data_IF_355438192993
#
_entry.id   IF_355438192993
#
_cell.length_a   1.000
_cell.length_b   1.000
_cell.length_c   1.000
_cell.angle_alpha   90.00
_cell.angle_beta   90.00
_cell.angle_gamma   90.00
#
_symmetry.space_group_name_H-M   'P 1'
#
loop_
_entity.id
_entity.type
_entity.pdbx_description
1 polymer ?
#
# COMPACT_ATOMS: atom_id res chain seq x y z
N UNK A 1 -35.84 6.90 -10.71
CA UNK A 1 -34.07 6.79 -10.44
C UNK A 1 -33.66 7.86 -11.36
N UNK A 2 -33.51 8.57 -11.00
CA UNK A 2 -32.94 10.41 -11.83
C UNK A 2 -31.08 10.40 -11.32
N UNK A 3 -30.29 10.95 -12.23
CA UNK A 3 -29.12 11.07 -12.11
C UNK A 3 -29.09 11.99 -11.12
N UNK A 4 -29.86 12.62 -10.38
CA UNK A 4 -29.57 14.13 -9.32
C UNK A 4 -29.93 12.85 -8.19
N UNK A 5 -30.68 11.31 -8.12
CA UNK A 5 -30.70 11.15 -6.66
C UNK A 5 -29.59 10.33 -6.91
N UNK A 6 -28.41 10.10 -7.55
CA UNK A 6 -27.81 9.03 -7.66
C UNK A 6 -26.29 9.82 -6.90
N UNK A 7 -26.13 11.35 -7.63
CA UNK A 7 -25.63 12.55 -6.85
C UNK A 7 -25.66 12.45 -5.57
N UNK A 8 -26.65 12.73 -4.88
CA UNK A 8 -27.35 13.33 -3.64
C UNK A 8 -26.36 11.69 -2.52
N UNK A 9 -26.88 10.77 -3.41
CA UNK A 9 -26.41 9.23 -2.94
C UNK A 9 -25.16 9.21 -2.93
N UNK A 10 -24.26 9.64 -3.50
CA UNK A 10 -23.05 9.73 -3.70
C UNK A 10 -22.09 10.80 -2.63
N UNK A 11 -23.20 11.76 -2.65
CA UNK A 11 -22.53 12.42 -1.57
C UNK A 11 -22.48 11.88 0.09
N UNK A 12 -23.54 11.57 0.07
CA UNK A 12 -23.76 10.83 1.42
C UNK A 12 -23.30 9.75 1.61
N UNK A 13 -22.53 9.18 1.00
CA UNK A 13 -21.34 7.96 1.03
C UNK A 13 -20.42 8.30 1.27
N UNK A 14 -19.46 9.72 0.73
CA UNK A 14 -17.87 10.00 1.11
C UNK A 14 -18.02 11.00 2.41
N UNK A 15 -19.33 12.16 2.57
CA UNK A 15 -19.73 12.47 3.96
C UNK A 15 -20.11 12.22 4.92
N UNK A 16 -19.76 12.44 5.78
CA UNK A 16 -20.75 11.88 7.15
C UNK A 16 -21.62 12.70 7.50
N UNK A 17 -22.01 14.12 7.16
CA UNK A 17 -22.26 14.94 7.36
C UNK A 17 -24.00 15.10 6.60
N UNK A 18 -23.85 14.71 5.38
CA UNK A 18 -24.98 14.68 4.76
C UNK A 18 -26.37 13.67 4.49
N UNK A 19 -27.38 14.02 4.78
CA UNK A 19 -29.15 13.60 5.00
C UNK A 19 -28.96 12.39 4.69
N UNK A 20 -29.65 11.53 5.15
CA UNK A 20 -29.88 10.28 4.42
C UNK A 20 -31.09 10.34 3.35
N UNK A 21 -31.08 9.55 2.38
CA UNK A 21 -31.65 9.89 1.25
C UNK A 21 -33.19 9.13 2.19
N UNK A 22 -34.02 9.98 1.81
CA UNK A 22 -36.05 10.11 2.09
C UNK A 22 -36.73 9.14 1.44
N UNK A 23 -36.05 8.61 -0.23
CA UNK A 23 -36.61 7.39 -0.47
C UNK A 23 -36.58 5.92 -0.08
N UNK A 24 -36.89 4.96 0.20
CA UNK A 24 -37.05 4.04 1.08
C UNK A 24 -36.10 3.21 0.38
N UNK A 25 -35.99 2.99 -0.62
CA UNK A 25 -35.14 2.07 -1.36
C UNK A 25 -33.89 2.17 -1.09
N UNK A 26 -33.35 3.81 -1.57
CA UNK A 26 -32.38 4.32 -1.37
C UNK A 26 -31.69 4.06 -0.12
N UNK A 27 -32.38 4.66 1.18
CA UNK A 27 -31.75 3.96 2.44
C UNK A 27 -31.68 2.93 2.91
N UNK A 28 -32.62 1.86 2.27
CA UNK A 28 -32.07 0.71 1.92
C UNK A 28 -30.67 0.45 1.80
N UNK A 29 -30.30 0.86 0.07
CA UNK A 29 -29.21 0.55 -0.26
C UNK A 29 -28.16 1.25 0.27
N UNK A 30 -28.40 2.32 1.15
CA UNK A 30 -27.72 3.41 1.85
C UNK A 30 -26.97 2.29 2.57
N UNK A 31 -27.73 2.15 3.98
CA UNK A 31 -27.73 1.50 4.86
C UNK A 31 -26.77 -0.16 4.76
N UNK A 32 -27.10 -0.52 3.43
CA UNK A 32 -25.97 -1.61 3.10
C UNK A 32 -24.90 -1.03 2.62
N UNK A 33 -24.40 -0.25 1.76
CA UNK A 33 -23.28 0.00 1.60
C UNK A 33 -22.17 0.85 2.33
N UNK A 34 -23.24 1.52 3.49
CA UNK A 34 -22.34 2.43 5.48
C UNK A 34 -21.89 0.83 6.18
N UNK A 35 -22.64 -0.12 6.10
CA UNK A 35 -22.33 -1.96 7.01
C UNK A 35 -21.16 -2.24 5.96
N UNK A 36 -21.36 -2.18 4.84
CA UNK A 36 -20.01 -2.98 3.86
C UNK A 36 -18.87 -1.88 4.28
N UNK A 37 -18.97 -1.04 4.15
CA UNK A 37 -17.83 -0.19 4.62
C UNK A 37 -17.34 -0.32 5.91
N UNK A 38 -18.39 0.14 7.24
CA UNK A 38 -17.99 -0.06 8.31
C UNK A 38 -17.09 -1.95 8.47
N UNK A 39 -17.46 -3.13 7.73
CA UNK A 39 -17.09 -3.84 7.99
C UNK A 39 -15.31 -4.18 7.11
N UNK A 40 -15.55 -3.50 5.96
CA UNK A 40 -14.46 -3.50 5.32
C UNK A 40 -13.30 -2.22 5.99
N UNK A 41 -13.30 -1.28 6.63
CA UNK A 41 -12.69 -0.41 7.39
C UNK A 41 -12.00 -1.56 8.41
N UNK A 42 -13.02 -2.12 9.12
CA UNK A 42 -12.15 -3.17 10.55
C UNK A 42 -11.63 -3.91 9.85
N UNK A 43 -11.57 -4.83 8.57
CA UNK A 43 -10.80 -5.34 7.43
C UNK A 43 -9.71 -5.09 6.90
N UNK A 44 -9.42 -4.13 6.80
CA UNK A 44 -8.15 -3.68 6.07
C UNK A 44 -6.78 -3.18 6.75
N UNK A 45 -7.37 -3.22 8.16
CA UNK A 45 -6.66 -3.40 9.33
C UNK A 45 -5.66 -4.83 9.37
N UNK A 46 -6.33 -5.50 9.32
CA UNK A 46 -5.56 -7.69 9.16
C UNK A 46 -5.72 -7.86 8.06
N UNK A 47 -4.89 -8.47 7.96
CA UNK A 47 -3.51 -9.31 6.93
C UNK A 47 -4.72 -9.91 5.54
N UNK A 48 -4.93 -8.76 4.29
CA UNK A 48 -5.99 -8.77 3.41
C UNK A 48 -6.35 -9.44 2.50
N UNK A 49 -5.18 -10.79 2.50
CA UNK A 49 -4.95 -11.51 1.58
C UNK A 49 -5.69 -13.35 1.92
N UNK A 50 -6.15 -13.42 3.25
CA UNK A 50 -6.86 -14.34 4.05
C UNK A 50 -8.27 -13.88 3.81
N UNK A 51 -8.52 -13.04 3.95
CA UNK A 51 -10.08 -12.20 3.58
C UNK A 51 -10.58 -11.89 3.22
N UNK A 52 -9.48 -11.69 2.01
CA UNK A 52 -10.35 -11.35 0.61
C UNK A 52 -11.14 -12.30 0.30
N UNK A 53 -11.13 -13.49 -0.29
CA UNK A 53 -12.26 -14.59 -0.78
C UNK A 53 -13.41 -14.59 0.52
N UNK A 54 -13.49 -14.86 1.32
CA UNK A 54 -14.56 -14.28 2.45
C UNK A 54 -15.25 -13.18 2.15
N UNK A 55 -14.53 -11.97 1.98
CA UNK A 55 -15.22 -11.08 0.95
C UNK A 55 -15.96 -10.44 0.26
N UNK A 56 -15.33 -11.11 -0.65
CA UNK A 56 -15.65 -11.54 -2.58
C UNK A 56 -17.22 -12.61 -2.79
N UNK A 57 -16.82 -13.64 -1.34
CA UNK A 57 -17.93 -14.52 -1.40
C UNK A 57 -19.39 -13.86 -1.00
N UNK A 58 -19.13 -13.46 0.18
CA UNK A 58 -20.34 -12.52 0.68
C UNK A 58 -21.02 -11.30 0.05
N UNK A 59 -19.83 -10.36 -0.80
CA UNK A 59 -20.23 -9.76 -1.98
C UNK A 59 -21.55 -10.76 -2.74
N UNK A 60 -20.55 -11.39 -3.60
CA UNK A 60 -21.35 -12.43 -4.37
C UNK A 60 -22.71 -12.97 -3.94
N UNK A 61 -23.05 -13.19 -2.32
CA UNK A 61 -24.07 -14.00 -1.89
C UNK A 61 -24.90 -12.89 -1.33
N UNK A 62 -24.47 -11.60 -1.17
CA UNK A 62 -25.46 -10.11 -1.67
C UNK A 62 -26.07 -9.77 -2.82
N UNK A 63 -25.29 -9.68 -3.80
CA UNK A 63 -25.84 -9.67 -5.31
C UNK A 63 -26.74 -10.38 -5.57
N UNK A 64 -26.79 -12.00 -5.10
CA UNK A 64 -27.51 -12.96 -5.76
C UNK A 64 -29.28 -12.54 -4.68
N UNK A 65 -28.90 -12.44 -3.23
CA UNK A 65 -30.13 -12.15 -2.58
C UNK A 65 -30.76 -11.02 -2.97
N UNK A 66 -30.10 -9.96 -3.43
CA UNK A 66 -30.40 -8.28 -3.82
C UNK A 66 -31.30 -8.27 -5.00
N UNK A 67 -30.60 -9.48 -6.08
CA UNK A 67 -30.95 -9.35 -8.06
C UNK A 67 -32.70 -10.40 -7.11
N UNK A 68 -32.85 -10.98 -6.13
CA UNK A 68 -33.93 -11.75 -6.51
C UNK A 68 -35.13 -11.53 -5.31
N UNK A 69 -35.16 -10.16 -4.18
CA UNK A 69 -35.61 -9.40 -3.53
C UNK A 69 -36.17 -8.07 -4.62
N UNK A 70 -34.97 -7.76 -5.53
CA UNK A 70 -35.49 -6.19 -6.21
C UNK A 70 -35.18 -6.44 -7.74
N UNK A 71 -35.04 -7.74 -8.43
CA UNK A 71 -34.87 -7.62 -9.70
C UNK A 71 -33.17 -7.46 -10.48
N UNK A 72 -32.80 -7.74 -11.32
CA UNK A 72 -32.15 -8.25 -12.27
C UNK A 72 -31.17 -6.41 -12.39
N UNK A 73 -32.03 -5.28 -12.88
CA UNK A 73 -32.08 -4.15 -13.03
C UNK A 73 -31.27 -3.64 -12.05
N UNK A 74 -32.41 -3.58 -10.84
CA UNK A 74 -31.85 -2.85 -9.65
C UNK A 74 -30.40 -3.61 -8.78
N UNK A 75 -30.11 -4.64 -9.10
CA UNK A 75 -29.08 -4.88 -8.94
C UNK A 75 -28.17 -4.71 -9.71
N UNK A 76 -27.80 -4.76 -11.37
CA UNK A 76 -26.83 -3.98 -12.46
C UNK A 76 -26.57 -2.80 -12.25
N UNK A 77 -27.32 -1.94 -11.43
CA UNK A 77 -27.11 -0.52 -11.39
C UNK A 77 -26.29 -0.76 -10.16
N UNK A 78 -26.80 -1.34 -8.57
CA UNK A 78 -26.27 -1.17 -7.54
C UNK A 78 -24.97 -1.55 -7.51
N UNK A 79 -24.56 -2.95 -8.47
CA UNK A 79 -23.24 -3.25 -8.34
C UNK A 79 -22.14 -2.75 -9.56
N UNK A 80 -22.73 -1.87 -10.60
CA UNK A 80 -22.32 -1.56 -11.97
C UNK A 80 -21.68 0.14 -10.89
N UNK A 81 -22.35 0.75 -10.15
CA UNK A 81 -22.23 1.67 -8.85
C UNK A 81 -20.95 1.49 -8.54
N UNK A 82 -20.95 0.32 -7.84
CA UNK A 82 -19.95 -0.22 -6.85
C UNK A 82 -18.50 -0.19 -7.20
N UNK A 83 -18.47 -1.02 -8.67
CA UNK A 83 -17.62 -1.39 -9.47
C UNK A 83 -16.91 0.35 -10.04
N UNK A 84 -17.65 0.93 -10.34
CA UNK A 84 -16.90 2.24 -10.74
C UNK A 84 -16.80 3.27 -9.66
N UNK A 85 -17.22 3.10 -8.50
CA UNK A 85 -16.14 3.99 -7.34
C UNK A 85 -15.05 3.19 -6.87
N UNK A 86 -15.17 1.82 -6.61
CA UNK A 86 -13.83 1.35 -6.57
C UNK A 86 -13.17 1.34 -7.71
N UNK A 87 -13.07 1.25 -8.65
CA UNK A 87 -12.00 2.02 -9.96
C UNK A 87 -11.40 3.37 -9.42
N UNK A 88 -12.25 4.55 -9.55
CA UNK A 88 -11.92 5.70 -8.90
C UNK A 88 -11.18 6.16 -7.96
N UNK A 89 -11.69 5.02 -6.61
CA UNK A 89 -10.63 4.70 -5.65
C UNK A 89 -9.47 4.45 -5.44
N UNK A 90 -9.14 3.48 -6.57
CA UNK A 90 -8.08 3.08 -7.11
C UNK A 90 -7.27 3.91 -7.89
N UNK A 91 -7.65 4.56 -8.45
CA UNK A 91 -7.16 5.50 -9.38
C UNK A 91 -6.27 6.32 -8.50
N UNK A 92 -4.55 6.50 -8.52
CA UNK A 92 -4.06 7.41 -8.08
C UNK A 92 -4.48 8.84 -8.15
N UNK A 93 -5.00 9.97 -7.45
CA UNK A 93 -5.52 11.24 -8.16
C UNK A 93 -4.08 11.84 -9.37
N UNK A 94 -4.51 12.31 -10.33
CA UNK A 94 -3.28 12.85 -11.12
C UNK A 94 -2.23 13.91 -10.37
N UNK A 95 -0.87 13.67 -10.63
CA UNK A 95 -0.23 14.36 -10.10
C UNK A 95 -0.53 16.14 -10.32
N UNK A 96 -1.02 16.81 -9.10
CA UNK A 96 -1.19 18.02 -9.34
C UNK A 96 0.09 18.61 -9.94
N UNK A 97 -0.36 19.27 -11.45
CA UNK A 97 0.82 20.22 -12.48
C UNK A 97 0.64 21.67 -11.39
N UNK A 98 1.15 21.47 -10.48
CA UNK A 98 2.10 22.88 -10.03
C UNK A 98 2.43 23.44 -10.96
N UNK A 99 2.47 24.96 -11.28
CA UNK A 99 3.12 25.90 -11.91
C UNK A 99 4.12 25.82 -13.00
N UNK A 100 3.24 25.85 -14.20
CA UNK A 100 3.65 26.33 -14.91
C UNK A 100 3.92 27.89 -14.86
N UNK A 101 5.60 28.72 -14.58
CA UNK A 101 5.82 29.87 -14.70
C UNK A 101 6.11 30.19 -15.99
N UNK A 102 6.10 30.86 -16.93
CA UNK A 102 6.74 31.66 -17.90
C UNK A 102 7.13 32.44 -17.87
N UNK A 103 8.53 32.75 -18.01
CA UNK A 103 9.12 33.98 -18.54
C UNK A 103 10.56 33.87 -19.02
N UNK A 104 10.77 34.87 -19.87
CA UNK A 104 11.45 34.92 -20.96
C UNK A 104 13.22 35.26 -20.48
N UNK A 105 14.14 34.44 -21.50
CA UNK A 105 15.60 34.84 -22.13
C UNK A 105 16.11 35.88 -21.65
N UNK A 106 17.54 35.85 -21.05
CA UNK A 106 19.12 36.81 -21.67
C UNK A 106 19.96 36.68 -20.87
N UNK A 107 20.11 35.85 -21.87
CA UNK A 107 21.90 35.99 -22.51
C UNK A 107 22.89 36.62 -20.88
N UNK A 108 24.21 35.46 -20.88
CA UNK A 108 25.87 35.78 -21.57
C UNK A 108 25.94 34.85 -21.14
N UNK A 109 27.14 34.83 -21.92
CA UNK A 109 28.53 33.25 -21.89
C UNK A 109 29.66 33.79 -21.14
N UNK A 110 30.03 32.97 -19.72
CA UNK A 110 31.30 33.33 -19.15
C UNK A 110 31.05 31.51 -18.66
N UNK A 111 32.56 31.27 -19.23
CA UNK A 111 33.13 29.76 -18.77
C UNK A 111 33.44 29.52 -17.62
N UNK A 112 32.64 28.82 -16.79
CA UNK A 112 32.65 28.03 -15.69
C UNK A 112 33.34 27.25 -15.35
N UNK A 113 34.03 26.58 -14.72
CA UNK A 113 34.75 25.02 -14.65
C UNK A 113 34.00 23.76 -14.47
N UNK A 114 34.28 23.18 -15.31
CA UNK A 114 33.26 21.32 -14.90
C UNK A 114 33.89 20.82 -13.79
N UNK A 115 33.38 21.56 -12.50
CA UNK A 115 33.21 20.10 -11.65
C UNK A 115 32.13 19.50 -11.26
N UNK A 116 31.91 18.38 -11.17
CA UNK A 116 30.60 17.64 -11.49
C UNK A 116 30.47 17.61 -9.76
N UNK A 117 29.88 17.84 -9.64
CA UNK A 117 29.50 18.00 -8.20
C UNK A 117 28.60 16.79 -7.75
N UNK A 118 28.73 15.66 -7.09
CA UNK A 118 28.15 14.88 -7.29
C UNK A 118 27.30 14.45 -6.15
N UNK A 119 26.00 15.43 -6.27
CA UNK A 119 24.93 15.38 -5.49
C UNK A 119 24.32 14.38 -5.28
N UNK A 120 24.41 14.27 -3.58
CA UNK A 120 24.04 12.54 -3.37
C UNK A 120 22.14 12.73 -3.74
N UNK A 121 22.07 11.78 -4.58
CA UNK A 121 20.83 11.58 -4.78
C UNK A 121 20.26 11.38 -3.83
N UNK A 122 18.90 11.86 -2.92
CA UNK A 122 18.33 11.83 -1.84
C UNK A 122 17.26 10.72 -2.77
N UNK A 123 17.39 9.29 -2.17
CA UNK A 123 16.49 8.25 -2.28
C UNK A 123 15.65 8.69 -1.96
N UNK A 124 14.58 8.92 -2.27
CA UNK A 124 13.16 8.46 -1.87
C UNK A 124 12.66 7.41 -1.62
N UNK A 125 13.06 7.07 0.24
CA UNK A 125 12.49 5.57 0.65
C UNK A 125 11.10 5.61 0.49
N UNK A 126 10.76 4.78 -0.38
CA UNK A 126 8.82 4.86 -0.06
C UNK A 126 8.69 3.95 1.07
N UNK A 127 8.13 4.53 2.20
CA UNK A 127 7.61 3.92 3.56
C UNK A 127 7.18 2.69 3.15
N UNK A 128 7.44 1.85 2.92
CA UNK A 128 6.85 0.13 2.64
C UNK A 128 6.67 -0.70 3.97
N UNK A 129 6.16 -1.86 3.61
CA UNK A 129 6.28 -2.98 4.75
C UNK A 129 7.70 -3.56 4.58
N UNK A 130 8.76 -3.24 3.81
CA UNK A 130 10.11 -3.79 4.01
C UNK A 130 11.29 -2.97 4.22
N UNK A 131 10.77 -1.44 4.46
CA UNK A 131 11.56 -0.20 4.86
C UNK A 131 11.92 -0.49 6.48
N UNK A 132 11.79 -1.60 7.16
CA UNK A 132 12.14 -2.02 8.52
C UNK A 132 13.38 -2.69 7.89
N UNK A 133 13.39 -3.95 7.21
CA UNK A 133 14.46 -4.53 6.91
C UNK A 133 15.65 -3.99 6.37
N UNK A 134 15.66 -3.15 5.68
CA UNK A 134 16.27 -1.98 5.10
C UNK A 134 16.98 -1.83 6.30
N UNK A 135 16.36 -0.87 7.38
CA UNK A 135 16.85 -0.35 8.27
C UNK A 135 18.22 -1.28 9.10
N UNK A 136 17.20 -2.40 9.52
CA UNK A 136 17.57 -3.44 10.50
C UNK A 136 19.31 -3.98 10.01
N UNK A 137 19.21 -4.12 8.55
CA UNK A 137 20.53 -4.46 7.95
C UNK A 137 21.56 -3.36 7.79
N UNK A 138 20.83 -2.20 7.65
CA UNK A 138 22.17 -0.70 7.84
C UNK A 138 22.47 -0.83 9.26
N UNK A 139 21.67 -0.79 10.41
CA UNK A 139 21.79 -0.91 12.02
C UNK A 139 23.09 -2.34 12.03
N UNK A 140 22.66 -3.39 11.68
CA UNK A 140 23.62 -4.99 12.11
C UNK A 140 24.60 -4.72 11.22
N UNK A 141 24.82 -3.93 10.20
CA UNK A 141 26.17 -3.51 9.16
C UNK A 141 26.92 -2.82 10.79
N UNK A 142 26.51 -1.78 11.29
CA UNK A 142 27.09 -0.62 11.55
C UNK A 142 27.83 -1.58 13.56
N UNK A 143 26.58 -2.49 13.72
CA UNK A 143 27.26 -3.10 14.67
C UNK A 143 28.34 -4.20 14.74
N UNK A 144 27.96 -5.02 13.55
CA UNK A 144 28.85 -5.90 13.66
C UNK A 144 30.19 -5.62 13.20
N UNK A 145 30.70 -4.57 12.18
CA UNK A 145 31.73 -3.92 12.19
C UNK A 145 33.04 -4.89 10.88
N UNK A 146 33.21 -4.48 10.18
CA UNK A 146 33.95 -4.92 9.33
C UNK A 146 35.04 -5.90 9.21
N UNK A 147 35.58 -5.84 10.82
CA UNK A 147 36.72 -6.67 10.88
C UNK A 147 36.43 -8.16 11.91
N UNK A 148 35.05 -8.29 11.86
CA UNK A 148 34.58 -9.47 12.61
C UNK A 148 34.82 -10.68 11.53
N UNK A 149 34.59 -11.84 11.94
CA UNK A 149 35.44 -13.06 11.33
C UNK A 149 33.54 -13.73 10.51
N UNK A 150 32.37 -12.91 10.90
CA UNK A 150 31.33 -12.91 10.17
C UNK A 150 30.96 -12.14 10.02
N UNK A 151 31.57 -10.63 9.75
CA UNK A 151 31.28 -10.35 8.71
C UNK A 151 30.33 -10.49 7.09
N UNK A 152 31.30 -11.59 6.50
CA UNK A 152 31.37 -12.16 5.45
C UNK A 152 29.93 -12.84 5.29
N UNK A 153 29.60 -13.89 6.15
CA UNK A 153 27.80 -13.95 6.74
C UNK A 153 27.04 -12.89 6.46
N UNK A 154 27.24 -12.11 7.15
CA UNK A 154 26.05 -11.22 6.92
C UNK A 154 26.06 -10.24 5.66
N UNK A 155 26.94 -10.43 5.17
CA UNK A 155 26.97 -9.71 3.06
C UNK A 155 26.22 -10.47 2.64
N UNK A 156 26.43 -11.71 2.66
CA UNK A 156 25.94 -12.88 2.06
C UNK A 156 23.76 -12.46 2.29
N UNK A 157 23.53 -13.29 3.64
CA UNK A 157 22.81 -12.92 3.65
C UNK A 157 21.85 -11.11 3.66
N UNK A 158 22.76 -10.43 3.61
CA UNK A 158 22.42 -8.84 3.37
C UNK A 158 21.64 -8.81 1.99
N UNK A 159 22.55 -9.51 1.26
CA UNK A 159 22.37 -9.44 -0.34
C UNK A 159 21.30 -10.40 -0.89
N UNK A 160 20.54 -11.46 -0.19
CA UNK A 160 19.90 -11.97 -0.46
C UNK A 160 18.69 -11.47 0.14
N UNK A 161 18.79 -10.88 1.69
CA UNK A 161 17.54 -10.38 1.76
C UNK A 161 16.81 -9.15 0.57
N UNK A 162 18.02 -8.31 0.47
CA UNK A 162 18.04 -7.46 -0.30
C UNK A 162 17.36 -7.39 -1.93
N UNK A 163 17.60 -8.78 -2.36
CA UNK A 163 17.05 -9.47 -3.64
C UNK A 163 16.06 -9.47 -3.58
N UNK A 164 15.15 -10.35 -2.25
CA UNK A 164 13.92 -10.98 -2.38
C UNK A 164 13.23 -9.39 -2.17
N UNK A 165 13.38 -8.56 -1.19
CA UNK A 165 12.98 -7.42 -1.26
C UNK A 165 12.95 -6.83 -2.57
N UNK A 166 13.84 -6.29 -3.49
CA UNK A 166 13.54 -5.63 -4.23
C UNK A 166 12.69 -6.52 -5.43
N UNK A 167 12.83 -7.70 -5.60
CA UNK A 167 11.69 -8.40 -6.70
C UNK A 167 9.96 -8.77 -5.97
N UNK A 168 10.04 -8.92 -4.88
CA UNK A 168 8.73 -8.47 -3.85
C UNK A 168 7.91 -6.92 -4.28
N UNK A 169 9.06 -5.62 -4.43
CA UNK A 169 8.41 -4.76 -4.46
C UNK A 169 8.15 -4.74 -5.97
N UNK A 170 8.64 -5.32 -6.62
CA UNK A 170 8.67 -4.96 -8.44
C UNK A 170 7.20 -6.62 -8.97
N UNK A 171 7.40 -7.39 -8.14
CA UNK A 171 6.23 -8.70 -9.06
C UNK A 171 5.48 -8.76 -7.89
N UNK A 172 5.39 -8.18 -6.77
CA UNK A 172 4.45 -8.53 -5.52
C UNK A 172 5.45 -9.64 -4.65
N UNK A 173 4.40 -10.06 -3.77
CA UNK A 173 4.90 -11.13 -2.55
C UNK A 173 4.71 -11.97 -2.90
N UNK A 174 5.05 -13.41 -2.97
CA UNK A 174 4.36 -14.61 -3.40
C UNK A 174 4.89 -15.61 -2.11
N UNK A 175 4.05 -16.71 -2.17
CA UNK A 175 4.38 -17.61 -1.04
C UNK A 175 5.79 -17.99 -1.18
N UNK A 176 6.62 -18.42 -2.25
CA UNK A 176 7.52 -18.44 -2.33
C UNK A 176 8.95 -17.60 -1.49
N UNK A 177 8.47 -16.80 -2.08
CA UNK A 177 9.20 -15.18 -1.51
C UNK A 177 8.79 -14.56 -0.12
N UNK A 178 7.95 -15.25 0.72
CA UNK A 178 7.84 -15.11 1.54
C UNK A 178 8.72 -16.06 2.82
N UNK A 179 8.68 -17.25 2.10
CA UNK A 179 8.96 -18.44 3.32
C UNK A 179 10.76 -17.93 2.84
N UNK A 180 11.35 -17.39 1.59
CA UNK A 180 12.48 -17.17 1.35
C UNK A 180 13.17 -16.04 2.65
N UNK A 181 12.20 -15.72 2.77
CA UNK A 181 12.36 -13.95 3.19
C UNK A 181 12.32 -14.26 4.63
N UNK A 182 11.50 -15.57 5.44
CA UNK A 182 11.73 -15.84 6.39
C UNK A 182 12.38 -16.52 7.11
N UNK A 183 12.97 -17.74 5.87
CA UNK A 183 14.19 -18.53 6.55
C UNK A 183 15.82 -17.57 6.23
N UNK A 184 15.77 -16.21 5.60
CA UNK A 184 17.03 -15.25 5.46
C UNK A 184 16.98 -14.33 7.26
N UNK A 185 15.92 -13.98 7.06
CA UNK A 185 15.46 -13.80 8.97
C UNK A 185 16.44 -14.21 9.84
N UNK A 186 16.07 -16.03 9.89
CA UNK A 186 15.67 -16.46 11.15
C UNK A 186 17.59 -16.70 11.10
N UNK A 187 18.31 -16.78 9.97
CA UNK A 187 19.70 -17.04 9.60
C UNK A 187 20.44 -15.39 10.08
N UNK A 188 19.68 -14.15 10.03
CA UNK A 188 20.00 -13.20 10.45
C UNK A 188 19.70 -13.00 11.76
N UNK A 189 18.46 -12.94 12.76
CA UNK A 189 18.30 -13.78 13.70
C UNK A 189 19.57 -14.46 14.50
N UNK A 190 20.08 -15.49 14.42
CA UNK A 190 21.11 -16.11 15.13
C UNK A 190 22.39 -15.50 14.41
N UNK A 191 22.67 -14.70 13.74
CA UNK A 191 23.81 -13.84 13.47
C UNK A 191 23.77 -12.74 14.29
N UNK A 192 22.72 -12.18 14.55
CA UNK A 192 22.67 -10.84 15.20
C UNK A 192 22.69 -11.21 16.72
N UNK A 193 21.74 -12.23 17.20
CA UNK A 193 22.08 -12.82 18.35
C UNK A 193 23.77 -13.12 18.96
N UNK A 194 24.00 -13.90 18.13
CA UNK A 194 25.60 -14.13 18.20
C UNK A 194 27.05 -13.30 18.05
N UNK A 195 26.41 -11.85 17.47
CA UNK A 195 27.43 -11.19 17.24
C UNK A 195 27.54 -9.59 18.31
N UNK A 196 25.83 -9.46 18.32
CA UNK A 196 25.60 -8.03 19.27
C UNK A 196 24.67 -8.16 20.53
N UNK A 197 24.19 -9.64 20.09
CA UNK A 197 23.52 -10.15 21.32
C UNK A 197 21.97 -9.53 21.28
N UNK A 198 21.34 -9.04 20.08
CA UNK A 198 19.92 -8.73 20.23
C UNK A 198 19.77 -9.05 18.67
N UNK A 199 18.45 -9.61 18.56
CA UNK A 199 17.71 -10.32 17.09
C UNK A 199 17.91 -9.62 16.25
N UNK A 200 17.63 -9.64 15.04
CA UNK A 200 17.70 -8.94 13.72
C UNK A 200 15.83 -8.29 13.74
N UNK A 201 14.92 -9.19 14.10
CA UNK A 201 13.78 -8.55 14.09
C UNK A 201 13.60 -7.33 15.58
N UNK A 202 14.29 -7.50 16.41
CA UNK A 202 14.23 -5.94 17.28
C UNK A 202 14.83 -5.04 16.42
N UNK A 203 16.03 -4.93 16.23
CA UNK A 203 16.69 -4.25 14.93
C UNK A 203 16.24 -3.42 13.80
N UNK A 204 14.80 -3.87 13.43
CA UNK A 204 13.99 -3.38 12.30
C UNK A 204 12.90 -2.61 13.66
N UNK A 205 12.52 -3.14 14.73
CA UNK A 205 11.88 -1.96 15.52
C UNK A 205 12.06 -0.88 16.08
N UNK A 206 13.27 -1.12 16.71
CA UNK A 206 14.14 0.29 17.73
C UNK A 206 13.80 1.39 16.99
N UNK A 207 13.00 1.88 17.77
CA UNK A 207 12.97 3.53 17.29
C UNK A 207 13.48 4.61 18.92
#
# INVERSE_FOLDING_TARGET
FSFADYLQFEAALLDEAVAVPDDPILRKAYQVIRKVRELAVRYVKRDFAAEYLPGVFLYSLAVVKYVESHGVKAARLAFGTAAMVGKALCSEPPPKKEGAETSPQSNSSTAIPSQKEDRPIKKFRYHDVFTHFEIGLERLREQIGQDQPRFSDFLVYEERLTNVIKRSRRFGDTRDRLAERTEIIDQLNALALSTVGISFNELCHDK
#
